data_IF_303025258271
#
_entry.id   IF_303025258271
#
_cell.length_a   1.000
_cell.length_b   1.000
_cell.length_c   1.000
_cell.angle_alpha   90.00
_cell.angle_beta   90.00
_cell.angle_gamma   90.00
#
_symmetry.space_group_name_H-M   'P 1'
#
loop_
_entity.id
_entity.type
_entity.pdbx_description
1 polymer ?
#
# COMPACT_ATOMS: atom_id res chain seq x y z
N UNK A 1 -26.71 -12.96 8.33
CA UNK A 1 -27.88 -14.16 8.92
C UNK A 1 -26.75 -15.66 8.12
N UNK A 2 -26.55 -16.16 9.16
CA UNK A 2 -25.76 -17.49 8.43
C UNK A 2 -26.39 -18.41 7.32
N UNK A 3 -25.96 -18.91 6.36
CA UNK A 3 -26.73 -19.65 4.91
C UNK A 3 -27.49 -20.73 5.94
N UNK A 4 -28.71 -20.89 5.39
CA UNK A 4 -29.50 -21.90 5.73
C UNK A 4 -28.47 -23.35 5.26
N UNK A 5 -28.01 -23.90 5.53
CA UNK A 5 -27.58 -25.16 5.84
C UNK A 5 -28.12 -26.00 4.69
N UNK A 6 -26.72 -26.39 3.98
CA UNK A 6 -26.97 -27.04 2.42
C UNK A 6 -27.28 -28.31 3.06
N UNK A 7 -28.49 -28.58 2.63
CA UNK A 7 -29.21 -30.09 3.13
C UNK A 7 -28.13 -31.27 2.77
N UNK A 8 -27.79 -32.08 3.82
CA UNK A 8 -26.56 -33.01 3.12
C UNK A 8 -27.07 -34.30 2.53
N UNK A 9 -26.52 -34.59 1.63
CA UNK A 9 -26.35 -36.00 0.83
C UNK A 9 -26.67 -37.12 1.90
N UNK A 10 -26.99 -38.17 1.09
CA UNK A 10 -27.55 -39.23 1.98
C UNK A 10 -25.99 -39.76 2.36
N UNK A 11 -25.01 -39.67 1.62
CA UNK A 11 -23.55 -40.34 1.37
C UNK A 11 -23.15 -39.48 2.57
N UNK A 12 -22.89 -38.36 2.59
CA UNK A 12 -22.71 -37.22 3.81
C UNK A 12 -22.64 -37.62 4.99
N UNK A 13 -24.23 -38.32 4.79
CA UNK A 13 -24.96 -38.96 6.22
C UNK A 13 -23.93 -40.10 6.67
N UNK A 14 -23.93 -40.97 5.59
CA UNK A 14 -23.14 -42.02 6.09
C UNK A 14 -21.86 -41.93 6.88
N UNK A 15 -21.48 -41.13 5.22
CA UNK A 15 -20.03 -40.88 6.15
C UNK A 15 -19.21 -39.87 7.97
N UNK A 16 -20.89 -39.35 8.21
CA UNK A 16 -20.84 -38.74 8.99
C UNK A 16 -21.24 -39.79 10.18
N UNK A 17 -22.07 -41.10 10.53
CA UNK A 17 -22.14 -42.09 10.66
C UNK A 17 -20.96 -42.67 11.13
N UNK A 18 -20.08 -43.42 10.04
CA UNK A 18 -19.41 -44.07 10.17
C UNK A 18 -18.44 -43.02 10.94
N UNK A 19 -17.85 -41.94 10.87
CA UNK A 19 -16.54 -41.19 11.37
C UNK A 19 -17.39 -41.28 13.00
N UNK A 20 -18.88 -41.05 13.32
CA UNK A 20 -18.99 -41.49 15.02
C UNK A 20 -18.55 -42.72 15.61
N UNK A 21 -19.00 -43.71 14.52
CA UNK A 21 -18.60 -45.11 15.20
C UNK A 21 -17.57 -45.69 15.74
N UNK A 22 -16.51 -44.53 14.79
CA UNK A 22 -14.80 -44.76 14.63
C UNK A 22 -14.84 -44.00 16.25
N UNK A 23 -15.55 -42.62 16.51
CA UNK A 23 -15.08 -42.28 17.70
C UNK A 23 -15.61 -42.70 18.65
N UNK A 24 -16.95 -43.33 18.91
CA UNK A 24 -17.20 -44.46 19.94
C UNK A 24 -16.13 -45.86 20.08
N UNK A 25 -15.67 -46.19 18.87
CA UNK A 25 -14.47 -47.08 19.43
C UNK A 25 -13.52 -46.70 20.11
N UNK A 26 -13.16 -45.17 19.95
CA UNK A 26 -11.73 -44.70 20.49
C UNK A 26 -10.81 -44.29 19.72
N UNK A 27 -10.72 -42.90 19.27
CA UNK A 27 -9.50 -42.70 18.77
C UNK A 27 -8.07 -42.37 19.18
N UNK A 28 -7.89 -43.27 20.47
CA UNK A 28 -6.72 -42.90 21.11
C UNK A 28 -5.64 -43.84 20.66
N UNK A 29 -5.79 -44.60 19.68
CA UNK A 29 -4.57 -45.44 18.89
C UNK A 29 -3.91 -44.52 17.87
N UNK A 30 -4.83 -43.45 17.01
CA UNK A 30 -4.42 -42.50 16.55
C UNK A 30 -3.46 -41.82 17.44
N UNK A 31 -4.00 -41.27 18.53
CA UNK A 31 -3.09 -40.24 19.51
C UNK A 31 -1.59 -40.66 19.60
N UNK A 32 -1.89 -42.45 20.30
CA UNK A 32 -0.69 -43.30 19.90
C UNK A 32 0.48 -42.83 18.85
N UNK A 33 -0.23 -43.20 17.82
CA UNK A 33 0.47 -43.22 16.88
C UNK A 33 1.27 -41.76 16.52
N UNK A 34 0.54 -40.65 16.90
CA UNK A 34 1.17 -39.55 16.09
C UNK A 34 2.05 -39.33 17.65
N UNK A 35 1.89 -39.46 18.64
CA UNK A 35 2.98 -39.30 19.71
C UNK A 35 4.23 -40.08 19.31
N UNK A 36 4.29 -41.54 18.88
CA UNK A 36 5.51 -42.25 18.48
C UNK A 36 6.64 -41.22 17.32
N UNK A 37 5.99 -40.23 16.80
CA UNK A 37 6.17 -39.14 15.48
C UNK A 37 7.31 -38.04 16.40
N UNK A 38 6.85 -38.17 18.00
CA UNK A 38 7.43 -37.10 18.36
C UNK A 38 9.04 -36.66 18.40
N UNK A 39 9.97 -37.97 18.39
CA UNK A 39 11.44 -38.29 18.21
C UNK A 39 11.85 -37.47 16.87
N UNK A 40 11.21 -38.06 15.99
CA UNK A 40 11.27 -37.49 13.77
C UNK A 40 10.49 -35.73 13.95
N UNK A 41 9.79 -35.46 14.63
CA UNK A 41 9.52 -34.07 14.66
C UNK A 41 10.49 -32.87 15.60
N UNK A 42 11.37 -33.39 16.33
CA UNK A 42 12.25 -32.88 17.39
C UNK A 42 13.53 -32.57 16.83
N UNK A 43 13.94 -33.39 15.82
CA UNK A 43 14.55 -33.14 15.23
C UNK A 43 14.79 -32.87 13.76
N UNK A 44 13.45 -32.93 13.37
CA UNK A 44 13.42 -32.44 11.88
C UNK A 44 12.78 -31.14 12.32
N UNK A 45 11.93 -31.05 12.48
CA UNK A 45 10.48 -29.43 12.50
C UNK A 45 11.69 -27.91 12.55
N UNK A 46 12.40 -27.85 12.91
CA UNK A 46 13.47 -26.45 13.22
C UNK A 46 13.82 -26.77 11.45
N UNK A 47 14.21 -27.55 10.70
CA UNK A 47 14.89 -27.49 9.56
C UNK A 47 13.26 -27.13 8.25
N UNK A 48 12.58 -27.71 8.74
CA UNK A 48 11.32 -27.75 7.49
C UNK A 48 10.83 -26.61 7.63
N UNK A 49 10.75 -25.87 9.10
CA UNK A 49 9.82 -25.08 8.85
C UNK A 49 10.65 -23.77 8.59
N UNK A 50 12.10 -23.65 8.68
CA UNK A 50 12.26 -22.56 7.76
C UNK A 50 12.83 -23.09 6.38
N UNK A 51 13.40 -23.64 5.76
CA UNK A 51 12.80 -24.33 4.52
C UNK A 51 11.54 -23.97 3.82
N UNK A 52 10.38 -24.32 4.75
CA UNK A 52 9.06 -23.99 4.25
C UNK A 52 8.56 -22.42 4.18
N UNK A 53 9.50 -21.52 5.28
CA UNK A 53 9.20 -20.38 4.95
C UNK A 53 9.82 -19.31 4.16
N UNK A 54 11.01 -19.97 3.69
CA UNK A 54 11.79 -19.45 2.87
C UNK A 54 11.29 -19.31 1.69
N UNK A 55 10.46 -20.71 1.26
CA UNK A 55 9.75 -20.88 0.47
C UNK A 55 8.84 -20.06 0.19
N UNK A 56 7.39 -19.87 1.61
CA UNK A 56 6.61 -19.09 0.75
C UNK A 56 7.04 -17.33 0.80
N UNK A 57 8.17 -16.99 1.44
CA UNK A 57 8.64 -15.74 1.30
C UNK A 57 8.93 -15.62 0.28
N UNK A 58 9.34 -16.64 -0.92
CA UNK A 58 9.70 -16.59 -2.43
C UNK A 58 8.60 -16.57 -3.37
N UNK A 59 7.73 -17.11 -2.65
CA UNK A 59 5.99 -16.62 -3.45
C UNK A 59 5.84 -15.57 -2.98
N UNK A 60 5.55 -14.73 -1.89
CA UNK A 60 4.94 -13.38 -1.45
C UNK A 60 5.56 -12.95 -1.15
N UNK A 61 5.26 -11.59 -1.81
CA UNK A 61 6.14 -10.33 -1.20
C UNK A 61 5.72 -9.37 0.43
N UNK A 62 7.08 -10.13 1.49
CA UNK A 62 6.71 -10.06 2.69
C UNK A 62 6.70 -8.37 3.00
N UNK A 63 5.58 -8.20 3.64
CA UNK A 63 5.21 -7.06 4.45
C UNK A 63 5.53 -7.49 6.33
N UNK A 64 5.81 -6.58 7.32
CA UNK A 64 5.77 -7.26 8.36
C UNK A 64 4.73 -8.27 8.91
N UNK A 65 3.60 -7.46 8.67
CA UNK A 65 2.60 -8.36 9.29
C UNK A 65 2.00 -9.78 8.53
N UNK A 66 2.16 -9.59 7.36
CA UNK A 66 2.77 -10.91 6.52
C UNK A 66 3.56 -12.28 7.16
N UNK A 67 4.66 -11.47 7.55
CA UNK A 67 5.73 -12.76 8.08
C UNK A 67 5.10 -13.32 9.66
N UNK A 68 4.20 -12.90 10.45
CA UNK A 68 3.84 -13.32 11.65
C UNK A 68 2.50 -15.02 10.79
N UNK A 69 1.98 -14.18 9.98
CA UNK A 69 1.14 -15.35 9.18
C UNK A 69 1.95 -16.30 8.25
N UNK A 70 2.90 -16.25 7.63
CA UNK A 70 4.27 -17.00 6.89
C UNK A 70 5.01 -17.67 8.36
N UNK A 71 5.39 -16.95 9.14
CA UNK A 71 5.84 -17.94 10.13
C UNK A 71 4.90 -19.16 11.11
N UNK A 72 3.68 -18.59 10.73
CA UNK A 72 2.83 -19.97 11.35
C UNK A 72 2.41 -20.73 10.50
N UNK A 73 2.51 -20.14 9.11
CA UNK A 73 1.77 -21.56 8.07
C UNK A 73 2.89 -22.18 8.06
N UNK A 74 4.45 -21.77 7.82
CA UNK A 74 4.92 -22.80 8.39
C UNK A 74 5.40 -23.73 9.12
N UNK A 75 5.09 -23.52 9.92
CA UNK A 75 5.25 -24.59 10.70
C UNK A 75 4.00 -26.12 10.34
N UNK A 76 2.61 -25.59 9.84
CA UNK A 76 1.77 -26.52 9.74
C UNK A 76 2.17 -27.09 8.60
N UNK A 77 2.91 -26.20 7.41
CA UNK A 77 3.99 -27.02 6.07
C UNK A 77 4.45 -28.26 6.52
N UNK A 78 5.54 -27.82 7.22
CA UNK A 78 6.77 -28.07 7.55
C UNK A 78 6.22 -29.65 8.73
N UNK A 79 4.86 -30.04 9.54
CA UNK A 79 4.62 -31.13 9.61
C UNK A 79 3.30 -31.89 8.84
N UNK A 80 3.07 -31.25 7.19
CA UNK A 80 2.67 -31.84 6.49
C UNK A 80 3.69 -32.59 5.78
N UNK A 81 4.81 -31.90 5.26
CA UNK A 81 6.05 -32.50 4.64
C UNK A 81 6.92 -33.53 5.62
N UNK A 82 6.45 -33.14 6.92
CA UNK A 82 7.46 -34.28 7.36
C UNK A 82 6.43 -35.52 7.60
N UNK A 83 5.38 -35.56 7.66
CA UNK A 83 4.26 -36.61 7.16
C UNK A 83 4.96 -37.29 6.17
N UNK A 84 4.67 -36.55 5.16
CA UNK A 84 4.19 -37.25 3.39
C UNK A 84 6.18 -37.76 3.23
N UNK A 85 7.46 -37.21 3.75
CA UNK A 85 8.84 -37.68 3.08
C UNK A 85 9.16 -38.86 4.63
N UNK A 86 8.12 -38.57 5.91
CA UNK A 86 9.24 -39.04 7.27
C UNK A 86 8.70 -40.66 7.34
N UNK A 87 7.24 -40.65 6.90
CA UNK A 87 6.26 -41.85 7.40
C UNK A 87 5.33 -42.17 6.33
N UNK A 88 4.77 -43.53 6.35
CA UNK A 88 4.12 -43.46 5.65
C UNK A 88 2.40 -43.99 5.38
N UNK A 89 2.14 -42.52 6.67
CA UNK A 89 0.70 -41.78 7.12
C UNK A 89 0.57 -41.34 5.66
N UNK A 90 -0.56 -41.48 4.94
CA UNK A 90 -1.10 -41.06 3.78
C UNK A 90 -2.28 -39.62 4.41
N UNK A 91 -1.88 -38.78 3.63
CA UNK A 91 -2.95 -37.52 3.70
C UNK A 91 -3.47 -37.42 2.23
N UNK A 92 -5.12 -36.91 2.36
CA UNK A 92 -5.66 -36.79 1.65
C UNK A 92 -5.43 -35.86 0.52
N UNK A 93 -4.46 -35.05 0.72
CA UNK A 93 -3.76 -34.25 -0.13
C UNK A 93 -2.37 -34.23 0.10
N UNK A 94 -1.71 -33.53 -0.68
CA UNK A 94 -0.36 -33.66 -1.04
C UNK A 94 0.24 -32.38 -0.62
N UNK A 95 1.81 -32.03 -0.45
CA UNK A 95 2.43 -31.02 0.00
C UNK A 95 2.32 -29.65 -0.88
N UNK A 96 2.44 -30.11 -2.16
CA UNK A 96 1.78 -28.97 -2.82
C UNK A 96 0.75 -28.46 -3.07
N UNK A 97 -0.53 -29.12 -2.68
CA UNK A 97 -2.16 -28.28 -2.80
C UNK A 97 -2.02 -27.83 -1.30
N UNK A 98 -1.25 -28.41 -0.92
CA UNK A 98 -1.34 -27.48 0.62
C UNK A 98 -0.62 -26.37 0.78
N UNK A 99 0.23 -26.17 0.13
CA UNK A 99 1.17 -24.69 0.00
C UNK A 99 0.55 -23.76 -0.71
N UNK A 100 -0.74 -24.62 -1.93
CA UNK A 100 -1.36 -23.31 -2.60
C UNK A 100 -2.05 -23.11 -1.54
N UNK A 101 -2.95 -24.15 -0.57
CA UNK A 101 -4.19 -23.74 -0.07
C UNK A 101 -3.85 -22.46 1.16
N UNK A 102 -2.19 -22.66 1.35
CA UNK A 102 -1.74 -21.83 2.75
C UNK A 102 -1.35 -20.48 2.06
N UNK A 103 -0.68 -20.33 0.48
CA UNK A 103 -0.77 -19.17 -0.02
C UNK A 103 -1.88 -18.61 -0.47
N UNK A 104 -2.76 -19.12 -0.79
CA UNK A 104 -4.33 -18.42 -1.19
C UNK A 104 -5.08 -17.78 0.62
N UNK A 105 -4.94 -18.83 1.57
CA UNK A 105 -5.33 -17.93 2.53
C UNK A 105 -4.64 -17.13 3.35
N UNK A 106 -3.14 -16.73 3.12
CA UNK A 106 -2.24 -16.14 3.62
C UNK A 106 -2.95 -14.49 2.69
N UNK A 107 -3.37 -14.78 1.08
CA UNK A 107 -3.80 -13.43 0.89
C UNK A 107 -4.46 -13.29 1.21
N UNK A 108 -5.93 -14.34 1.10
CA UNK A 108 -7.21 -13.67 2.29
C UNK A 108 -7.13 -13.01 2.57
N UNK A 109 -6.11 -13.49 3.99
CA UNK A 109 -5.98 -12.53 5.19
C UNK A 109 -5.57 -10.93 5.33
N UNK A 110 -4.45 -11.19 4.28
CA UNK A 110 -3.16 -9.66 3.97
C UNK A 110 -5.03 -8.99 3.68
N UNK A 111 -5.60 -9.71 2.05
CA UNK A 111 -6.55 -8.74 1.81
C UNK A 111 -7.51 -7.94 2.77
N UNK A 112 -8.24 -9.16 3.65
CA UNK A 112 -9.11 -8.68 4.50
C UNK A 112 -8.82 -7.82 5.63
N UNK A 113 -7.50 -7.46 6.01
CA UNK A 113 -6.43 -6.43 6.47
C UNK A 113 -6.24 -5.20 5.97
N UNK A 114 -6.11 -5.38 5.08
CA UNK A 114 -5.68 -4.15 4.32
C UNK A 114 -7.16 -3.67 4.07
N UNK A 115 -8.49 -4.20 3.60
CA UNK A 115 -9.54 -3.76 3.81
C UNK A 115 -10.33 -2.92 5.29
N UNK A 116 -9.76 -3.53 6.25
CA UNK A 116 -10.51 -2.90 7.61
C UNK A 116 -9.13 -2.09 7.92
N UNK A 117 -8.04 -1.37 7.08
CA UNK A 117 -7.01 -0.67 7.26
C UNK A 117 -7.76 0.83 7.15
N UNK A 118 -7.04 1.54 8.14
CA UNK A 118 -7.58 3.09 8.08
C UNK A 118 -7.10 3.81 7.16
N UNK A 119 -5.63 3.74 6.96
CA UNK A 119 -5.14 3.99 6.26
C UNK A 119 -5.12 3.89 4.75
N UNK A 120 -5.66 2.92 4.33
CA UNK A 120 -6.11 2.10 2.96
C UNK A 120 -7.54 2.90 2.67
N UNK A 121 -8.50 3.25 3.56
CA UNK A 121 -9.48 3.74 3.37
C UNK A 121 -9.05 5.15 2.88
N UNK A 122 -8.55 5.87 3.94
CA UNK A 122 -7.71 7.32 3.45
C UNK A 122 -6.97 7.13 2.55
N UNK A 123 -6.15 6.30 1.85
CA UNK A 123 -5.63 6.94 0.62
C UNK A 123 -6.21 6.52 -0.86
N UNK A 124 -7.20 5.65 -0.69
CA UNK A 124 -8.26 5.36 -1.60
C UNK A 124 -8.91 6.88 -1.74
N UNK A 125 -9.84 7.25 -0.69
CA UNK A 125 -10.46 8.61 -0.92
C UNK A 125 -9.48 9.98 -1.56
N UNK A 126 -8.19 9.40 -1.08
CA UNK A 126 -7.27 10.55 -1.57
C UNK A 126 -7.26 10.28 -3.29
N UNK A 127 -7.50 9.18 -3.62
CA UNK A 127 -7.20 8.51 -5.09
C UNK A 127 -8.60 9.02 -6.28
N UNK A 128 -9.47 8.73 -4.82
CA UNK A 128 -10.96 9.60 -5.73
C UNK A 128 -11.19 11.04 -6.12
N UNK A 129 -10.39 11.60 -4.68
CA UNK A 129 -10.47 12.92 -4.61
C UNK A 129 -8.73 14.11 -5.76
N UNK A 130 -8.18 13.40 -5.82
CA UNK A 130 -7.31 13.85 -6.58
C UNK A 130 -8.24 13.52 -8.35
N UNK A 131 -8.78 12.23 -8.51
CA UNK A 131 -9.70 11.97 -10.22
C UNK A 131 -10.21 13.43 -10.23
N UNK A 132 -11.22 13.55 -8.72
CA UNK A 132 -12.65 14.88 -8.60
C UNK A 132 -11.78 16.09 -8.76
N UNK A 133 -10.31 16.14 -8.87
CA UNK A 133 -9.58 17.48 -8.80
C UNK A 133 -9.89 18.47 -7.55
N UNK A 134 -10.19 17.85 -6.45
CA UNK A 134 -10.53 18.04 -4.97
C UNK A 134 -9.42 18.21 -4.42
N UNK A 135 -8.81 17.47 -4.98
CA UNK A 135 -6.78 17.45 -4.43
C UNK A 135 -6.38 17.72 -5.35
N UNK A 136 -5.09 18.65 -5.33
CA UNK A 136 -4.21 19.52 -6.37
C UNK A 136 -2.84 18.99 -6.71
N UNK A 137 -1.61 17.80 -7.28
CA UNK A 137 -0.94 17.68 -6.95
C UNK A 137 0.09 18.98 -7.88
N UNK A 138 1.08 19.17 -6.66
CA UNK A 138 2.14 20.26 -6.39
C UNK A 138 1.59 21.47 -5.31
N UNK A 139 0.24 20.91 -5.35
CA UNK A 139 -0.50 22.07 -4.01
C UNK A 139 -0.91 21.74 -2.88
N UNK A 140 -1.25 20.16 -2.70
CA UNK A 140 -1.86 19.32 -1.60
C UNK A 140 -1.07 18.37 -1.43
N UNK A 141 -0.25 17.63 -2.23
CA UNK A 141 0.93 16.91 -2.12
C UNK A 141 2.15 17.03 -3.53
N UNK A 142 3.04 16.32 -3.29
CA UNK A 142 3.84 16.51 -4.22
C UNK A 142 4.89 15.20 -4.24
N UNK A 143 5.64 15.20 -5.74
CA UNK A 143 6.55 13.95 -5.86
C UNK A 143 7.50 14.28 -5.96
N UNK A 144 9.14 13.79 -5.63
CA UNK A 144 10.61 14.01 -5.85
C UNK A 144 11.09 12.85 -5.85
N UNK A 145 12.57 12.78 -6.21
CA UNK A 145 13.42 11.81 -5.97
C UNK A 145 14.85 12.50 -5.48
N UNK A 146 14.57 12.87 -3.74
CA UNK A 146 15.79 13.67 -4.07
C UNK A 146 16.87 12.35 -3.47
N UNK A 147 17.69 12.98 -3.28
CA UNK A 147 19.12 12.02 -2.33
C UNK A 147 19.37 11.95 -1.05
N UNK A 148 18.99 13.24 -0.40
CA UNK A 148 18.75 12.92 1.03
C UNK A 148 17.00 14.12 1.25
N UNK A 149 16.87 13.67 3.13
CA UNK A 149 15.92 14.57 3.25
C UNK A 149 16.54 15.12 4.65
N UNK A 150 15.85 16.48 4.83
CA UNK A 150 16.16 17.13 6.20
C UNK A 150 14.66 16.86 6.70
N UNK A 151 14.80 16.27 7.94
CA UNK A 151 13.11 15.51 8.91
C UNK A 151 13.61 16.75 10.25
N UNK A 152 12.43 16.74 10.49
CA UNK A 152 12.08 17.36 11.99
C UNK A 152 12.30 16.07 13.24
N UNK A 153 14.00 16.22 14.09
CA UNK A 153 14.02 15.20 14.68
C UNK A 153 13.26 15.82 15.99
N UNK A 154 13.61 14.74 17.21
CA UNK A 154 12.99 15.31 18.68
C UNK A 154 13.73 16.62 19.14
N UNK A 155 12.87 17.54 20.14
CA UNK A 155 12.97 18.59 20.36
C UNK A 155 13.38 19.92 18.82
N UNK A 156 12.69 19.49 17.91
CA UNK A 156 12.73 20.58 17.02
C UNK A 156 14.41 20.39 15.79
N UNK A 157 15.05 19.36 16.64
CA UNK A 157 16.51 19.36 15.85
C UNK A 157 16.19 18.74 14.34
N UNK A 158 17.32 18.96 13.67
CA UNK A 158 17.39 18.94 12.08
C UNK A 158 18.27 17.65 12.38
N UNK A 159 17.73 16.22 11.53
CA UNK A 159 18.02 15.44 10.70
C UNK A 159 18.21 14.84 9.35
N UNK A 160 19.12 14.62 8.92
CA UNK A 160 19.70 14.04 7.81
C UNK A 160 19.72 12.70 7.52
N UNK A 161 18.34 12.56 6.61
CA UNK A 161 18.11 11.27 6.10
C UNK A 161 18.33 10.67 4.77
N UNK A 162 19.19 10.00 4.73
CA UNK A 162 19.47 9.05 2.94
C UNK A 162 18.24 8.79 2.85
N UNK A 163 18.37 9.13 1.00
CA UNK A 163 16.91 8.35 0.63
C UNK A 163 17.59 8.08 -0.45
N UNK A 164 17.16 5.85 -0.81
CA UNK A 164 17.89 5.54 -1.54
C UNK A 164 17.66 5.63 -2.80
N UNK A 165 18.54 5.71 -3.61
CA UNK A 165 18.42 5.87 -5.25
C UNK A 165 17.28 5.61 -6.17
N UNK A 166 17.11 5.92 -6.44
CA UNK A 166 15.45 5.99 -7.70
C UNK A 166 14.42 5.84 -6.51
N UNK A 167 14.52 5.72 -5.31
CA UNK A 167 13.25 6.35 -4.49
C UNK A 167 12.60 7.63 -4.42
N UNK A 168 10.83 6.68 -5.31
CA UNK A 168 9.90 8.07 -5.40
C UNK A 168 9.76 8.43 -3.29
N UNK A 169 9.63 9.45 -3.54
CA UNK A 169 9.08 10.34 -2.52
C UNK A 169 8.13 10.93 -2.31
N UNK A 170 6.57 10.93 -1.70
CA UNK A 170 5.32 11.89 -1.37
C UNK A 170 5.52 12.49 -0.51
N UNK A 171 5.36 13.79 -0.70
CA UNK A 171 5.17 15.02 0.71
C UNK A 171 3.91 14.78 0.38
N UNK A 172 3.05 15.05 1.82
CA UNK A 172 1.72 15.54 2.08
C UNK A 172 1.30 16.58 2.82
N UNK A 173 0.51 17.47 2.66
CA UNK A 173 -0.07 18.27 3.63
C UNK A 173 -1.28 17.70 3.90
N UNK A 174 -0.68 16.80 5.26
CA UNK A 174 -1.76 16.12 5.83
C UNK A 174 -3.23 17.00 6.19
N UNK A 175 -3.12 17.87 7.04
CA UNK A 175 -4.23 19.18 7.24
C UNK A 175 -4.90 19.30 6.36
N UNK A 176 -4.47 19.57 5.28
CA UNK A 176 -5.31 19.89 4.00
C UNK A 176 -6.06 18.82 3.15
N UNK A 177 -5.25 17.42 3.24
CA UNK A 177 -5.75 16.54 2.71
C UNK A 177 -6.87 15.79 3.36
N UNK A 178 -6.58 16.00 4.96
CA UNK A 178 -7.61 15.32 5.99
C UNK A 178 -9.34 16.21 5.86
N UNK A 179 -8.76 18.00 5.97
CA UNK A 179 -9.95 18.30 6.31
C UNK A 179 -10.68 18.04 4.49
N UNK A 180 -10.40 17.61 3.85
CA UNK A 180 -11.30 17.49 2.65
C UNK A 180 -12.01 15.77 2.82
N UNK A 181 -10.73 14.64 3.19
CA UNK A 181 -11.42 13.60 3.47
C UNK A 181 -12.33 13.58 4.21
N UNK A 182 -12.27 14.25 5.55
CA UNK A 182 -13.64 14.67 6.95
C UNK A 182 -14.65 14.93 6.26
N UNK A 183 -14.64 16.04 5.16
CA UNK A 183 -15.73 16.34 4.85
C UNK A 183 -16.50 15.22 3.50
N UNK A 184 -15.45 14.03 2.79
CA UNK A 184 -16.07 13.00 1.85
C UNK A 184 -17.01 12.01 2.65
N UNK A 185 -17.42 11.22 1.76
CA UNK A 185 -18.47 10.36 2.68
C UNK A 185 -17.30 9.07 2.99
N UNK A 186 -16.51 9.09 2.89
CA UNK A 186 -14.98 7.94 2.73
C UNK A 186 -14.69 8.01 4.39
N UNK A 187 -14.98 9.02 5.33
CA UNK A 187 -14.71 9.05 6.39
C UNK A 187 -15.92 8.80 7.58
N UNK A 188 -16.28 7.35 7.24
CA UNK A 188 -18.08 6.88 7.73
C UNK A 188 -17.68 6.38 9.27
N UNK A 189 -16.51 6.21 9.97
CA UNK A 189 -15.49 5.43 10.57
C UNK A 189 -15.35 7.48 11.86
N UNK A 190 -15.31 8.36 11.02
CA UNK A 190 -14.97 9.38 11.87
C UNK A 190 -13.50 9.82 12.68
N UNK A 191 -12.59 8.73 11.65
CA UNK A 191 -11.30 8.87 12.54
C UNK A 191 -10.60 10.10 12.12
N UNK A 192 -10.30 10.67 13.35
CA UNK A 192 -9.50 11.95 13.29
C UNK A 192 -8.36 12.06 12.77
N UNK A 193 -8.22 13.17 12.85
CA UNK A 193 -6.41 13.57 11.68
C UNK A 193 -5.29 12.83 12.44
N UNK A 194 -5.48 13.15 14.06
CA UNK A 194 -4.23 12.26 15.07
C UNK A 194 -4.07 10.89 14.53
N UNK A 195 -5.81 10.51 14.99
CA UNK A 195 -5.49 9.05 14.24
C UNK A 195 -4.82 8.41 13.07
N UNK A 196 -5.11 9.31 11.80
CA UNK A 196 -4.32 9.49 10.40
C UNK A 196 -3.22 9.24 10.65
N UNK A 197 -2.51 10.25 11.22
CA UNK A 197 -1.07 10.69 11.65
C UNK A 197 -0.48 9.39 12.28
N UNK A 198 -1.08 9.32 13.14
CA UNK A 198 -0.04 8.01 14.10
C UNK A 198 -0.17 6.72 13.52
N UNK A 199 -1.11 6.25 12.49
CA UNK A 199 -1.24 4.98 11.92
C UNK A 199 -0.08 5.07 10.89
N UNK A 200 0.22 6.31 10.15
CA UNK A 200 0.79 6.68 9.24
C UNK A 200 2.11 6.33 9.56
N UNK A 201 2.12 7.05 10.87
CA UNK A 201 3.64 6.97 11.90
C UNK A 201 4.39 5.76 12.17
N UNK A 202 3.32 4.67 12.05
CA UNK A 202 3.58 3.54 12.21
C UNK A 202 3.64 2.00 11.12
N UNK A 203 3.57 3.33 9.94
CA UNK A 203 3.57 1.93 8.51
C UNK A 203 4.56 2.27 8.34
N UNK A 204 5.28 1.39 7.02
CA UNK A 204 6.60 1.20 6.74
C UNK A 204 6.61 2.14 5.63
N UNK A 205 5.81 2.75 5.30
CA UNK A 205 6.12 3.67 4.31
C UNK A 205 6.39 5.51 4.93
N UNK A 206 5.93 5.19 5.69
CA UNK A 206 6.64 6.34 6.47
C UNK A 206 7.90 6.89 6.66
N UNK A 207 8.54 8.25 5.95
CA UNK A 207 9.88 8.57 6.12
C UNK A 207 10.12 9.72 7.62
N UNK A 208 9.01 10.74 7.63
CA UNK A 208 8.90 11.88 8.90
C UNK A 208 8.41 13.06 8.27
N UNK A 209 8.51 14.01 9.29
CA UNK A 209 7.74 14.90 8.84
C UNK A 209 9.11 16.40 8.46
N UNK A 210 8.80 16.93 7.79
CA UNK A 210 9.85 17.51 6.54
C UNK A 210 9.29 19.08 7.22
N UNK A 211 9.39 20.07 7.79
CA UNK A 211 9.62 21.69 8.68
C UNK A 211 9.18 22.63 7.13
N UNK A 212 10.19 22.57 5.78
CA UNK A 212 9.22 23.18 4.92
C UNK A 212 9.59 22.22 3.46
N UNK A 213 8.58 22.54 2.90
CA UNK A 213 8.96 22.14 1.05
C UNK A 213 8.41 22.74 0.51
N UNK A 214 8.46 23.06 -0.73
CA UNK A 214 8.32 24.08 -1.73
C UNK A 214 7.01 23.36 -2.87
N UNK A 215 5.83 23.71 -2.73
CA UNK A 215 4.87 23.24 -3.29
C UNK A 215 4.61 24.46 -4.11
N UNK A 216 5.02 23.83 -5.92
CA UNK A 216 4.31 24.40 -7.14
C UNK A 216 3.42 24.15 -7.33
N UNK A 217 2.45 24.66 -8.01
CA UNK A 217 1.27 24.57 -8.79
C UNK A 217 0.57 25.60 -9.62
N UNK A 218 -0.17 25.24 -10.63
CA UNK A 218 -0.53 26.71 -11.44
C UNK A 218 -2.41 26.43 -11.33
N UNK A 219 -2.74 27.89 -11.75
CA UNK A 219 -4.22 28.09 -11.26
C UNK A 219 -4.53 28.79 -12.67
N UNK A 220 -5.69 28.52 -13.05
CA UNK A 220 -6.28 29.00 -14.23
C UNK A 220 -6.88 30.22 -13.26
N UNK A 221 -7.49 31.62 -14.08
CA UNK A 221 -7.80 32.40 -13.29
C UNK A 221 -8.65 33.20 -14.68
N UNK A 222 -9.89 33.22 -14.38
CA UNK A 222 -10.75 34.02 -14.97
C UNK A 222 -10.53 35.38 -15.55
N UNK A 223 -9.99 36.29 -16.18
CA UNK A 223 -9.59 37.44 -15.93
C UNK A 223 -10.69 38.47 -16.92
N UNK A 224 -11.08 39.64 -16.94
CA UNK A 224 -11.36 40.47 -18.11
C UNK A 224 -10.38 40.71 -19.09
N UNK A 225 -10.52 41.01 -20.27
CA UNK A 225 -9.05 41.13 -20.94
C UNK A 225 -9.02 42.33 -20.80
N UNK A 226 -9.47 43.51 -20.26
CA UNK A 226 -9.10 44.96 -19.61
C UNK A 226 -7.97 45.17 -19.13
N UNK A 227 -7.75 44.22 -17.96
CA UNK A 227 -6.96 44.09 -17.17
C UNK A 227 -5.76 43.29 -17.83
N UNK A 228 -5.55 42.53 -18.41
CA UNK A 228 -4.36 42.37 -18.97
C UNK A 228 -3.55 43.04 -20.00
N UNK A 229 -4.37 43.90 -20.54
CA UNK A 229 -4.06 44.86 -21.56
C UNK A 229 -3.33 46.11 -20.84
N UNK A 230 -3.79 46.24 -19.82
CA UNK A 230 -3.26 47.02 -18.58
C UNK A 230 -2.05 46.72 -17.96
N UNK A 231 -1.77 45.18 -18.16
CA UNK A 231 -0.80 45.02 -17.70
C UNK A 231 0.61 44.57 -18.63
N UNK A 232 0.40 44.56 -19.82
CA UNK A 232 1.62 45.14 -21.25
C UNK A 232 1.38 44.17 -21.70
N UNK A 233 1.08 42.53 -21.13
CA UNK A 233 1.84 41.33 -21.78
C UNK A 233 0.87 40.68 -23.14
N UNK A 234 1.74 40.24 -23.58
CA UNK A 234 0.85 39.38 -25.00
C UNK A 234 -0.02 38.97 -24.78
N UNK A 235 -1.27 38.92 -25.23
CA UNK A 235 -2.46 37.77 -25.23
C UNK A 235 -2.17 36.50 -26.07
N UNK A 236 -1.90 34.97 -25.64
CA UNK A 236 -1.27 33.73 -26.27
C UNK A 236 -2.92 33.98 -26.98
N UNK A 237 -3.08 33.87 -28.75
CA UNK A 237 -4.42 33.44 -28.93
C UNK A 237 -4.74 32.21 -29.54
N UNK A 238 -4.43 31.56 -28.13
CA UNK A 238 -5.07 30.25 -27.74
C UNK A 238 -6.36 30.07 -26.65
N UNK A 239 -6.54 31.48 -26.45
CA UNK A 239 -7.17 31.69 -25.38
C UNK A 239 -8.27 32.59 -25.24
N UNK A 240 -9.10 32.58 -27.23
CA UNK A 240 -10.29 33.45 -27.17
C UNK A 240 -11.60 32.54 -26.61
N UNK A 241 -12.01 32.72 -25.95
CA UNK A 241 -13.69 31.77 -25.81
C UNK A 241 -14.51 32.59 -26.96
N UNK A 242 -15.17 31.59 -27.81
CA UNK A 242 -15.98 33.08 -28.62
C UNK A 242 -17.24 32.65 -27.86
N UNK A 243 -17.60 33.62 -27.72
CA UNK A 243 -19.23 34.37 -27.16
C UNK A 243 -19.48 35.42 -26.55
N UNK A 244 -19.88 36.19 -27.08
CA UNK A 244 -20.91 37.56 -26.54
C UNK A 244 -19.78 37.89 -25.17
N UNK A 245 -19.59 39.75 -26.11
CA UNK A 245 -19.30 40.22 -25.05
C UNK A 245 -18.91 40.88 -23.93
N UNK A 246 -18.43 39.88 -22.68
CA UNK A 246 -17.48 40.55 -21.68
C UNK A 246 -16.63 39.06 -22.21
N UNK A 247 -15.87 39.50 -22.78
CA UNK A 247 -14.30 38.91 -23.35
C UNK A 247 -13.68 38.57 -21.63
N UNK A 248 -14.08 37.47 -20.82
CA UNK A 248 -12.80 36.90 -20.49
C UNK A 248 -12.30 35.97 -20.83
N UNK A 249 -10.62 36.11 -20.34
CA UNK A 249 -9.49 34.92 -21.08
C UNK A 249 -8.81 34.06 -19.44
N UNK A 250 -8.34 33.66 -19.89
CA UNK A 250 -8.09 32.50 -18.96
C UNK A 250 -6.37 32.66 -18.84
N UNK A 251 -6.20 33.31 -17.09
CA UNK A 251 -4.97 33.30 -17.02
C UNK A 251 -4.45 32.56 -16.45
N UNK A 252 -2.96 31.66 -16.63
CA UNK A 252 -2.21 31.06 -15.70
C UNK A 252 -1.75 31.62 -14.93
N UNK A 253 -1.83 31.14 -13.34
CA UNK A 253 -1.22 32.00 -12.15
C UNK A 253 0.26 30.51 -12.00
N UNK A 254 1.26 30.77 -11.95
CA UNK A 254 2.00 29.91 -11.21
C UNK A 254 2.39 30.57 -9.42
N UNK A 255 1.79 29.77 -8.32
CA UNK A 255 2.02 29.80 -7.61
C UNK A 255 2.97 28.49 -6.47
N UNK A 256 3.66 29.00 -5.61
CA UNK A 256 4.24 28.43 -4.81
C UNK A 256 4.24 28.92 -3.51
N UNK A 257 4.15 27.56 -2.73
CA UNK A 257 4.43 27.91 -0.83
C UNK A 257 5.02 27.03 -0.13
N UNK A 258 5.69 27.80 0.81
CA UNK A 258 6.86 26.53 1.53
C UNK A 258 5.71 26.27 2.84
N UNK A 259 5.46 25.26 3.42
CA UNK A 259 4.71 24.58 4.57
C UNK A 259 5.80 23.63 4.93
N UNK A 260 5.32 22.87 5.98
CA UNK A 260 5.23 22.14 6.76
C UNK A 260 4.62 20.63 5.92
N UNK A 261 5.38 19.52 5.91
CA UNK A 261 4.67 18.35 5.09
C UNK A 261 5.10 16.99 5.99
N UNK A 262 4.51 15.82 5.43
CA UNK A 262 4.96 14.62 5.67
C UNK A 262 5.38 13.95 4.34
N UNK A 263 6.87 13.44 4.75
CA UNK A 263 7.37 12.19 3.64
C UNK A 263 7.49 11.34 3.78
N UNK A 264 6.68 10.82 2.75
CA UNK A 264 6.30 9.18 2.35
C UNK A 264 7.17 8.61 1.57
N UNK A 265 7.36 7.19 1.58
CA UNK A 265 8.22 6.52 0.63
C UNK A 265 7.01 6.01 -0.48
N UNK A 266 6.87 6.28 -1.34
CA UNK A 266 5.78 6.36 -2.69
C UNK A 266 5.78 5.15 -3.24
N UNK A 267 7.23 4.70 -2.96
CA UNK A 267 6.71 2.94 -4.33
C UNK A 267 6.42 1.91 -3.02
N UNK A 268 6.79 2.05 -1.74
CA UNK A 268 6.03 0.85 -0.48
C UNK A 268 4.92 1.52 -0.56
N UNK A 269 4.03 2.85 -0.39
CA UNK A 269 2.60 2.84 -0.37
C UNK A 269 1.93 2.70 -1.42
N UNK A 270 2.35 2.61 -2.85
CA UNK A 270 1.34 2.31 -4.24
C UNK A 270 1.92 0.68 -4.09
N UNK A 271 3.28 0.28 -3.84
CA UNK A 271 2.46 -1.65 -3.60
C UNK A 271 1.78 -2.09 -2.51
N UNK A 272 2.25 -1.24 -1.16
CA UNK A 272 1.20 -2.00 -0.05
C UNK A 272 -0.44 -1.57 -0.49
N UNK A 273 -0.95 -0.87 -0.97
CA UNK A 273 -2.35 0.02 -1.18
C UNK A 273 -2.98 -0.04 -3.00
N UNK A 274 -2.06 -0.78 -3.90
CA UNK A 274 -2.27 -1.11 -4.94
C UNK A 274 -2.89 0.41 -5.55
N UNK A 275 -2.37 1.46 -5.46
CA UNK A 275 -2.58 3.03 -5.82
C UNK A 275 -2.11 3.41 -7.05
N UNK A 276 -2.32 4.23 -8.13
CA UNK A 276 -1.00 5.27 -8.94
C UNK A 276 -2.10 6.42 -8.78
N UNK A 277 -1.05 7.15 -8.03
CA UNK A 277 -1.74 8.87 -7.39
C UNK A 277 -1.02 9.14 -8.47
N UNK A 278 0.18 9.26 -9.43
CA UNK A 278 0.85 9.68 -10.26
C UNK A 278 0.81 10.03 -11.66
N UNK A 279 -0.88 9.18 -11.74
CA UNK A 279 -1.43 9.22 -13.03
C UNK A 279 -1.74 10.68 -14.11
N UNK A 280 -1.93 11.63 -12.52
CA UNK A 280 -2.26 13.45 -13.13
C UNK A 280 -1.24 14.07 -13.03
N UNK A 281 -0.07 13.41 -13.00
CA UNK A 281 1.33 14.32 -12.87
C UNK A 281 1.77 15.08 -14.22
N UNK A 282 1.79 16.13 -14.73
CA UNK A 282 2.33 16.67 -16.02
C UNK A 282 3.68 16.02 -15.79
N UNK A 283 4.04 15.69 -16.74
CA UNK A 283 5.59 15.15 -16.50
C UNK A 283 6.34 17.20 -16.29
N UNK A 284 7.19 16.94 -15.41
CA UNK A 284 8.27 18.09 -15.22
C UNK A 284 9.26 17.44 -16.66
N UNK A 285 9.01 19.05 -17.16
CA UNK A 285 9.95 19.03 -17.83
C UNK A 285 11.76 19.06 -17.06
N UNK A 286 11.74 17.88 -17.14
CA UNK A 286 13.75 17.59 -16.75
C UNK A 286 14.79 18.87 -17.41
N UNK A 287 14.39 20.25 -16.87
CA UNK A 287 16.00 20.46 -16.59
C UNK A 287 17.18 19.72 -16.62
N UNK A 288 17.07 19.40 -18.67
CA UNK A 288 18.18 18.83 -18.65
C UNK A 288 18.91 20.04 -19.35
N UNK A 289 19.81 20.44 -18.33
CA UNK A 289 21.36 20.79 -18.35
C UNK A 289 22.05 20.81 -19.59
N UNK A 290 21.69 20.46 -21.05
CA UNK A 290 22.61 20.16 -21.79
C UNK A 290 24.11 19.81 -21.41
N UNK A 291 24.63 18.73 -21.00
CA UNK A 291 25.79 18.63 -21.04
C UNK A 291 26.63 19.22 -22.02
N UNK A 292 27.70 20.22 -22.37
CA UNK A 292 28.47 21.03 -22.93
C UNK A 292 29.19 19.81 -24.05
N UNK A 293 29.15 20.25 -25.15
CA UNK A 293 29.26 19.41 -25.97
C UNK A 293 30.92 19.97 -26.49
N UNK A 294 31.52 19.55 -25.45
CA UNK A 294 33.16 19.28 -25.72
C UNK A 294 33.36 19.05 -27.11
N UNK A 295 33.29 20.32 -28.01
CA UNK A 295 34.05 20.38 -29.15
C UNK A 295 35.59 20.00 -29.28
N UNK A 296 35.53 18.93 -29.84
CA UNK A 296 37.19 18.21 -30.01
C UNK A 296 37.05 19.17 -31.14
N UNK A 297 38.75 20.00 -30.56
CA UNK A 297 39.38 20.11 -32.17
C UNK A 297 39.92 18.75 -32.96
N UNK A 298 39.60 19.01 -34.57
CA UNK A 298 40.48 18.18 -35.17
C UNK A 298 40.40 16.72 -35.11
#
# INVERSE_FOLDING_TARGET
>A
VPKPAKERTQEEVNLFNELKDIEERGLCNVLLEILKLRPLVMDNIRRLKTECYKELKSQMLAHGEIDRLMKTASLFLAMCRLVEEYTDLKLPFTYKEFFKIACDKIQFQVDLISRTDKLATFFKAMDVMIDTKALVPGRDFDFDYPPKLTLIGPGKSSVSYPVPDGTCVMYIRLSVIYAQYDRSSFNREQSSQSTIEQNLRSNACYIGPIAAHRFNWKETEEVPRGELENEGKDIPEEYIAQGNDTMMVRRVKSLNKNTSCIALNYDILASMYGLDLKRNETPREKNMQDPEVERLPF
#
